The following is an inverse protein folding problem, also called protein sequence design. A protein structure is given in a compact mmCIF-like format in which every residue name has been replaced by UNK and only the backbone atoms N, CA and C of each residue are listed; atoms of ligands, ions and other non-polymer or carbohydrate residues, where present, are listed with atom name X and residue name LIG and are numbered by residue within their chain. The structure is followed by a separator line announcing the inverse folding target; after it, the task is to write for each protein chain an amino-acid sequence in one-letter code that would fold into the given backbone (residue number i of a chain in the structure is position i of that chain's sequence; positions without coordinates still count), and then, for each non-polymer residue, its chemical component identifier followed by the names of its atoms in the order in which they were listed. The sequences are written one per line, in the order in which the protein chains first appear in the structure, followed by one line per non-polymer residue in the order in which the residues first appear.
data_IF_684694853032
#
_entry.id   IF_684694853032
#
_cell.length_a   1.000
_cell.length_b   1.000
_cell.length_c   1.000
_cell.angle_alpha   90.00
_cell.angle_beta   90.00
_cell.angle_gamma   90.00
#
_symmetry.space_group_name_H-M   'P 1'
#
loop_
_entity.id
_entity.type
_entity.pdbx_description
1 polymer ?
#
# COMPACT_ATOMS: atom_id res chain seq x y z
N UNK A 1 -15.62 -4.52 12.00
CA UNK A 1 -15.95 -5.57 12.47
C UNK A 1 -17.19 -6.42 11.52
N UNK A 2 -16.17 -7.62 11.14
CA UNK A 2 -17.04 -7.97 9.89
C UNK A 2 -18.29 -9.16 10.62
N UNK A 3 -19.38 -8.63 9.78
CA UNK A 3 -20.70 -9.65 9.97
C UNK A 3 -20.96 -10.54 9.28
N UNK A 4 -20.95 -11.76 10.14
CA UNK A 4 -21.56 -12.98 9.63
C UNK A 4 -22.35 -13.02 8.71
N UNK A 5 -22.58 -13.45 7.69
CA UNK A 5 -23.67 -13.31 6.69
C UNK A 5 -24.84 -14.62 6.63
N UNK A 6 -25.82 -14.75 6.55
CA UNK A 6 -26.32 -15.64 6.76
C UNK A 6 -26.43 -17.29 6.47
N UNK A 7 -25.45 -17.15 5.20
CA UNK A 7 -25.51 -18.64 4.79
C UNK A 7 -23.81 -18.97 5.62
N UNK A 8 -23.22 -17.91 5.76
CA UNK A 8 -21.73 -18.76 6.47
C UNK A 8 -22.10 -19.06 8.14
N UNK A 9 -23.71 -18.21 8.43
CA UNK A 9 -23.73 -18.77 9.64
C UNK A 9 -24.19 -19.88 9.44
N UNK A 10 -25.36 -20.27 8.72
CA UNK A 10 -25.67 -21.70 8.39
C UNK A 10 -24.92 -23.03 8.17
N UNK A 11 -23.80 -22.52 7.72
CA UNK A 11 -22.53 -23.50 7.26
C UNK A 11 -21.69 -23.72 9.16
N UNK A 12 -21.84 -22.60 9.37
CA UNK A 12 -20.82 -22.64 10.83
C UNK A 12 -21.49 -23.39 11.73
N UNK A 13 -22.71 -23.71 11.76
CA UNK A 13 -23.68 -24.42 12.40
C UNK A 13 -23.77 -25.48 11.89
N UNK A 14 -23.69 -25.94 11.01
CA UNK A 14 -23.16 -27.68 10.23
C UNK A 14 -22.14 -28.16 10.86
N UNK A 15 -21.20 -27.30 10.76
CA UNK A 15 -19.89 -27.63 11.01
C UNK A 15 -19.86 -27.64 12.60
N UNK A 16 -19.97 -27.39 13.65
CA UNK A 16 -20.26 -27.01 15.25
C UNK A 16 -21.45 -28.22 15.60
N UNK A 17 -22.42 -28.66 14.65
CA UNK A 17 -23.79 -29.81 15.22
C UNK A 17 -22.18 -31.34 14.82
N UNK A 18 -21.61 -30.83 13.93
CA UNK A 18 -20.52 -31.88 13.81
C UNK A 18 -19.62 -32.56 14.71
N UNK A 19 -19.12 -31.41 14.99
CA UNK A 19 -17.53 -31.37 16.10
C UNK A 19 -17.76 -32.12 17.21
N UNK A 20 -18.87 -32.41 17.76
CA UNK A 20 -19.48 -32.76 18.88
C UNK A 20 -18.54 -32.52 20.43
N UNK A 21 -18.20 -30.92 20.27
CA UNK A 21 -17.83 -30.60 21.36
C UNK A 21 -18.97 -29.39 22.23
N UNK A 22 -17.98 -29.56 23.45
CA UNK A 22 -19.52 -29.25 24.61
C UNK A 22 -19.56 -27.78 24.57
N UNK A 23 -18.43 -26.66 23.95
CA UNK A 23 -18.80 -25.30 24.31
C UNK A 23 -17.82 -25.00 22.76
N UNK A 24 -18.17 -24.43 22.08
CA UNK A 24 -18.14 -23.76 20.51
C UNK A 24 -18.14 -22.37 20.12
N UNK A 25 -17.62 -21.12 20.67
CA UNK A 25 -17.94 -20.08 19.58
C UNK A 25 -17.23 -20.06 18.36
N UNK A 26 -18.31 -19.13 17.70
CA UNK A 26 -18.35 -18.60 16.03
C UNK A 26 -17.89 -17.22 16.02
N UNK A 27 -17.23 -16.50 14.90
CA UNK A 27 -16.65 -15.28 15.59
C UNK A 27 -16.11 -15.21 14.14
N UNK A 28 -16.43 -13.98 13.22
CA UNK A 28 -15.43 -13.82 11.79
C UNK A 28 -14.32 -13.16 12.38
N UNK A 29 -12.95 -13.81 11.55
CA UNK A 29 -12.10 -13.34 11.82
C UNK A 29 -10.88 -13.05 10.64
N UNK A 30 -11.00 -12.06 9.94
CA UNK A 30 -9.47 -12.10 8.94
C UNK A 30 -8.02 -12.07 9.29
N UNK A 31 -7.81 -13.58 8.85
CA UNK A 31 -6.54 -13.82 9.43
C UNK A 31 -5.86 -13.55 9.33
N UNK A 32 -5.09 -12.88 8.03
CA UNK A 32 -3.74 -12.35 7.85
C UNK A 32 -4.46 -10.80 8.58
N UNK A 33 -5.18 -9.92 8.50
CA UNK A 33 -5.06 -8.90 9.71
C UNK A 33 -4.88 -9.34 10.87
N UNK A 34 -5.30 -10.06 11.58
CA UNK A 34 -5.36 -10.45 12.78
C UNK A 34 -3.78 -10.78 13.53
N UNK A 35 -2.68 -11.60 12.07
CA UNK A 35 -1.36 -11.93 12.49
C UNK A 35 -0.36 -10.49 12.14
N UNK A 36 -1.03 -9.52 11.30
CA UNK A 36 -0.40 -8.25 11.04
C UNK A 36 -0.18 -7.75 12.22
N UNK A 37 -1.87 -7.58 13.02
CA UNK A 37 -1.75 -6.82 14.49
C UNK A 37 -1.01 -7.27 15.68
N UNK A 38 -0.93 -8.66 15.66
CA UNK A 38 -0.25 -9.68 16.62
C UNK A 38 0.50 -10.47 16.52
N UNK A 39 2.22 -10.02 16.00
CA UNK A 39 2.89 -11.06 15.57
C UNK A 39 3.49 -12.34 16.41
N UNK A 40 2.92 -11.63 17.43
CA UNK A 40 3.56 -12.86 18.51
C UNK A 40 2.52 -14.06 18.72
N UNK A 41 1.66 -13.86 18.46
CA UNK A 41 0.12 -14.75 17.86
C UNK A 41 0.80 -16.19 16.81
N UNK A 42 1.21 -15.14 16.07
CA UNK A 42 1.51 -16.50 14.71
C UNK A 42 2.84 -17.45 14.93
N UNK A 43 3.26 -17.39 16.54
CA UNK A 43 4.04 -18.45 16.93
C UNK A 43 3.95 -19.52 17.47
N UNK A 44 2.10 -19.21 17.88
CA UNK A 44 1.49 -20.41 18.68
C UNK A 44 0.87 -21.63 17.69
N UNK A 45 1.80 -22.71 17.98
CA UNK A 45 0.84 -23.93 17.61
C UNK A 45 -0.68 -24.34 17.91
N UNK A 46 -1.18 -23.28 18.54
CA UNK A 46 -2.84 -23.18 18.68
C UNK A 46 -3.44 -22.54 17.55
N UNK A 47 -2.53 -21.70 16.57
CA UNK A 47 -3.11 -21.14 15.66
C UNK A 47 -2.43 -21.63 14.46
N UNK A 48 -2.11 -22.76 14.28
CA UNK A 48 -1.00 -22.88 13.18
C UNK A 48 -1.75 -23.41 12.05
N UNK A 49 -2.42 -23.79 12.27
CA UNK A 49 -3.78 -23.91 10.98
C UNK A 49 -4.85 -22.88 10.77
N UNK A 50 -4.90 -21.91 11.50
CA UNK A 50 -5.53 -20.56 10.81
C UNK A 50 -4.70 -19.76 10.33
N UNK A 51 -2.96 -19.83 10.52
CA UNK A 51 -1.75 -19.49 9.76
C UNK A 51 -1.53 -20.11 8.74
N UNK A 52 -1.98 -21.45 8.57
CA UNK A 52 -1.86 -21.66 6.91
C UNK A 52 -2.65 -21.35 5.78
N UNK A 53 -4.23 -21.04 6.36
CA UNK A 53 -5.24 -20.62 5.83
C UNK A 53 -4.77 -19.06 5.40
N UNK A 54 -4.21 -18.37 6.42
CA UNK A 54 -3.84 -17.10 5.86
C UNK A 54 -2.83 -16.73 5.20
N UNK A 55 -2.02 -17.91 5.04
CA UNK A 55 -1.36 -17.70 3.84
C UNK A 55 -2.63 -17.54 2.78
N UNK A 56 -2.62 -16.42 1.36
CA UNK A 56 -3.21 -16.62 0.68
C UNK A 56 -3.26 -17.80 -0.07
N UNK A 57 -4.04 -18.73 0.06
CA UNK A 57 -4.45 -19.54 -1.23
C UNK A 57 -4.28 -18.66 -2.50
N UNK A 58 -2.90 -19.00 -3.10
CA UNK A 58 -2.97 -17.79 -4.81
C UNK A 58 -4.50 -17.99 -5.62
N UNK A 59 -5.54 -18.04 -5.07
CA UNK A 59 -6.67 -18.19 -5.94
C UNK A 59 -6.82 -16.47 -6.41
N UNK A 60 -6.73 -16.47 -7.54
CA UNK A 60 -6.58 -15.40 -8.57
C UNK A 60 -5.27 -14.83 -9.01
N UNK A 61 -4.29 -15.68 -9.04
CA UNK A 61 -2.89 -15.99 -9.83
C UNK A 61 -2.88 -14.76 -10.70
N UNK A 62 -2.49 -13.81 -10.30
CA UNK A 62 -1.99 -12.95 -11.62
C UNK A 62 -2.56 -12.19 -12.43
N UNK A 63 -4.32 -12.02 -12.54
CA UNK A 63 -4.96 -11.74 -13.44
C UNK A 63 -4.28 -10.61 -13.98
N UNK A 64 -3.86 -9.51 -13.57
CA UNK A 64 -3.35 -8.10 -13.69
C UNK A 64 -1.90 -8.56 -14.11
N UNK A 65 -1.07 -9.52 -13.45
CA UNK A 65 0.01 -9.91 -13.87
C UNK A 65 0.09 -10.61 -15.46
N UNK A 66 -0.68 -11.70 -15.60
CA UNK A 66 -1.05 -12.14 -17.08
C UNK A 66 -1.31 -11.10 -17.68
N UNK A 67 -1.69 -10.18 -17.61
CA UNK A 67 -2.55 -8.85 -18.33
C UNK A 67 -0.95 -8.27 -19.10
N UNK A 68 -0.26 -8.00 -17.88
CA UNK A 68 0.56 -6.93 -17.84
C UNK A 68 2.27 -7.83 -18.38
N UNK A 69 2.02 -9.35 -18.22
CA UNK A 69 2.97 -10.47 -19.04
C UNK A 69 2.54 -10.34 -20.56
N UNK A 70 1.41 -9.90 -20.80
CA UNK A 70 0.95 -9.96 -22.75
C UNK A 70 0.98 -8.28 -23.59
N UNK A 71 1.14 -7.85 -22.59
CA UNK A 71 1.70 -6.53 -22.90
C UNK A 71 2.91 -5.52 -23.38
N UNK A 72 3.38 -5.14 -24.11
CA UNK A 72 4.54 -4.06 -24.55
C UNK A 72 5.14 -3.17 -22.81
N UNK A 73 6.32 -3.27 -22.57
CA UNK A 73 7.17 -2.74 -21.69
C UNK A 73 6.37 -1.44 -21.51
N UNK A 74 6.47 -0.54 -23.21
CA UNK A 74 6.11 0.67 -23.05
C UNK A 74 4.40 0.85 -22.35
N UNK A 75 3.02 0.17 -22.17
CA UNK A 75 1.70 0.01 -22.17
C UNK A 75 1.85 -0.45 -20.60
N UNK A 76 2.64 -1.22 -20.18
CA UNK A 76 2.37 -1.76 -18.73
C UNK A 76 2.26 -0.36 -17.85
N UNK A 77 2.84 0.30 -17.79
CA UNK A 77 2.81 1.46 -16.63
C UNK A 77 1.53 2.08 -16.39
N UNK A 78 1.06 2.44 -18.02
CA UNK A 78 -0.40 2.81 -18.08
C UNK A 78 -1.94 2.36 -17.48
N UNK A 79 -1.39 0.31 -18.11
CA UNK A 79 -2.21 -0.59 -17.90
C UNK A 79 -2.64 -0.91 -16.61
N UNK A 80 -1.74 -0.80 -15.60
CA UNK A 80 -1.35 -0.94 -14.30
C UNK A 80 -2.10 -0.22 -13.33
N UNK A 81 -1.50 1.43 -14.04
CA UNK A 81 -2.35 2.58 -13.18
C UNK A 81 -3.65 2.38 -13.32
N UNK A 82 -4.75 2.12 -14.67
CA UNK A 82 -5.90 1.56 -14.99
C UNK A 82 -6.88 0.91 -13.88
N UNK A 83 -6.13 -0.59 -13.32
CA UNK A 83 -6.01 -1.47 -12.93
C UNK A 83 -6.05 -0.76 -11.33
N UNK A 84 -5.18 -0.50 -10.88
CA UNK A 84 -4.92 0.02 -9.33
C UNK A 84 -6.27 1.52 -9.03
N UNK A 85 -6.15 2.12 -9.84
CA UNK A 85 -7.10 2.69 -9.95
C UNK A 85 -9.02 2.21 -9.77
N UNK A 86 -9.07 1.15 -10.20
CA UNK A 86 -10.09 -0.21 -10.58
C UNK A 86 -10.20 -0.28 -9.04
N UNK A 87 -9.21 -1.03 -8.60
CA UNK A 87 -8.98 -1.34 -7.35
C UNK A 87 -9.51 -0.63 -6.26
N UNK A 88 -8.89 1.13 -6.33
CA UNK A 88 -9.02 1.88 -5.95
C UNK A 88 -10.78 2.19 -5.40
N UNK A 89 -11.48 2.24 -6.62
CA UNK A 89 -13.13 2.56 -6.40
C UNK A 89 -13.55 1.40 -6.13
N UNK A 90 -12.77 0.13 -5.98
CA UNK A 90 -13.51 -1.00 -5.40
C UNK A 90 -13.70 -0.98 -3.75
N UNK A 91 -12.52 -0.44 -3.06
CA UNK A 91 -12.62 -0.11 -1.73
C UNK A 91 -12.78 1.36 -1.34
N UNK A 92 -13.60 2.35 -2.14
CA UNK A 92 -14.07 3.49 -2.07
C UNK A 92 -15.10 2.89 -2.41
N UNK A 93 -15.70 1.63 -2.27
CA UNK A 93 -16.84 1.29 -3.22
C UNK A 93 -17.62 2.99 -4.14
N UNK A 94 -17.04 3.45 -5.05
CA UNK A 94 -17.23 4.52 -5.80
C UNK A 94 -17.41 3.93 -7.30
N UNK A 95 -17.79 4.71 -7.67
CA UNK A 95 -17.76 4.57 -9.60
C UNK A 95 -17.53 5.40 -10.47
N UNK A 96 -16.99 6.35 -9.69
CA UNK A 96 -16.50 7.92 -10.14
C UNK A 96 -15.13 7.68 -10.63
N UNK A 97 -14.88 8.27 -12.24
CA UNK A 97 -13.70 8.22 -12.56
C UNK A 97 -12.45 8.73 -11.53
N UNK A 98 -11.36 8.18 -11.76
CA UNK A 98 -10.74 8.29 -10.53
C UNK A 98 -9.27 9.10 -11.75
N UNK A 99 -9.15 10.25 -10.91
CA UNK A 99 -7.43 10.86 -12.07
C UNK A 99 -5.98 10.02 -11.84
N UNK A 100 -5.53 9.39 -12.47
CA UNK A 100 -4.37 8.89 -11.76
C UNK A 100 -3.29 9.49 -11.76
N UNK A 101 -3.35 11.02 -12.02
CA UNK A 101 -2.52 11.77 -11.97
C UNK A 101 -2.45 12.49 -10.17
N UNK A 102 -3.83 12.58 -10.00
CA UNK A 102 -4.39 13.05 -8.48
C UNK A 102 -3.90 12.71 -7.46
N UNK A 103 -3.30 13.74 -6.53
CA UNK A 103 -2.66 12.99 -5.53
C UNK A 103 -3.52 12.11 -4.59
N UNK A 104 -3.49 11.16 -4.10
CA UNK A 104 -4.05 9.96 -3.09
C UNK A 104 -4.79 10.37 -1.88
N UNK A 105 -3.98 11.01 -1.62
CA UNK A 105 -4.33 11.51 -0.04
C UNK A 105 -5.84 12.45 0.22
N UNK A 106 -6.40 13.01 -1.24
CA UNK A 106 -7.39 13.76 -1.43
C UNK A 106 -8.51 12.47 -2.40
N UNK A 107 -8.21 11.67 -2.16
CA UNK A 107 -9.17 10.36 -2.48
C UNK A 107 -10.09 10.00 -1.26
N UNK A 108 -9.87 9.78 0.09
CA UNK A 108 -10.65 10.07 0.87
C UNK A 108 -10.31 8.68 1.31
N UNK A 109 -9.14 7.92 1.31
CA UNK A 109 -8.05 6.57 1.41
C UNK A 109 -7.59 6.57 2.88
N UNK A 110 -8.95 6.15 4.05
CA UNK A 110 -8.51 5.76 5.34
C UNK A 110 -7.12 4.18 5.90
N UNK A 111 -6.86 4.67 6.56
CA UNK A 111 -5.70 3.17 6.96
C UNK A 111 -6.36 1.70 6.83
N UNK A 112 -7.79 1.91 6.92
CA UNK A 112 -8.24 0.11 6.82
C UNK A 112 -8.43 -0.23 5.37
N UNK A 113 -8.56 0.99 4.66
CA UNK A 113 -8.68 1.31 3.26
C UNK A 113 -7.27 0.79 2.57
N UNK A 114 -6.23 1.42 2.97
CA UNK A 114 -4.89 1.07 2.84
C UNK A 114 -4.46 -0.10 2.80
N UNK A 115 -5.19 -0.65 3.85
CA UNK A 115 -4.69 -2.48 3.99
C UNK A 115 -5.22 -3.20 3.07
N UNK A 116 -6.95 -2.55 2.76
CA UNK A 116 -7.34 -3.57 2.25
C UNK A 116 -7.16 -3.66 0.85
N UNK A 117 -6.67 -2.43 0.10
CA UNK A 117 -6.09 -1.79 -1.72
C UNK A 117 -4.77 -2.77 -1.41
N UNK A 118 -3.55 -2.74 -0.53
CA UNK A 118 -2.54 -3.52 -0.30
C UNK A 118 -3.21 -5.09 -0.39
N UNK A 119 -4.09 -5.29 0.10
CA UNK A 119 -4.36 -7.02 0.14
C UNK A 119 -5.01 -7.50 -1.13
N UNK A 120 -5.58 -6.85 -1.90
CA UNK A 120 -6.16 -6.66 -3.00
C UNK A 120 -4.78 -6.79 -4.24
N UNK A 121 -4.28 -5.49 -4.27
CA UNK A 121 -2.95 -5.70 -5.24
C UNK A 121 -2.11 -7.14 -5.30
N UNK A 122 -1.62 -7.42 -4.20
CA UNK A 122 -1.12 -8.76 -3.61
C UNK A 122 -1.49 -9.67 -3.91
N UNK A 123 -2.97 -9.69 -4.29
CA UNK A 123 -3.39 -10.73 -4.86
C UNK A 123 -3.90 -10.86 -6.10
N UNK A 124 -3.92 -9.73 -6.84
CA UNK A 124 -3.90 -9.39 -8.23
C UNK A 124 -2.73 -9.77 -8.71
N UNK A 125 -1.42 -9.40 -8.08
CA UNK A 125 -0.17 -9.12 -8.88
C UNK A 125 0.96 -10.44 -8.54
N UNK A 126 0.77 -11.15 -7.72
CA UNK A 126 1.02 -11.89 -7.22
C UNK A 126 2.62 -12.00 -6.26
N UNK A 127 2.37 -10.59 -5.77
CA UNK A 127 3.40 -10.28 -5.17
C UNK A 127 3.39 -9.79 -3.70
N UNK A 128 4.63 -9.53 -2.55
CA UNK A 128 4.05 -8.77 -1.57
C UNK A 128 4.64 -7.21 -1.25
N UNK A 129 3.69 -6.87 -0.53
CA UNK A 129 3.51 -5.11 -0.53
C UNK A 129 3.91 -4.92 0.36
N UNK A 130 4.91 -4.02 1.06
CA UNK A 130 5.17 -3.59 2.14
C UNK A 130 3.84 -2.39 2.73
N UNK A 131 3.46 -2.42 3.71
CA UNK A 131 2.40 -1.77 3.82
C UNK A 131 2.22 -0.06 3.96
N UNK A 132 3.15 0.52 4.18
CA UNK A 132 3.43 1.95 3.69
C UNK A 132 3.13 2.20 1.76
N UNK A 133 3.17 1.24 1.63
CA UNK A 133 3.03 1.01 -0.33
C UNK A 133 1.83 2.90 -0.45
N UNK A 134 0.98 2.80 -0.04
CA UNK A 134 0.26 3.79 -0.14
C UNK A 134 0.59 5.27 -0.31
N UNK A 135 1.22 5.44 1.02
CA UNK A 135 1.89 6.70 1.67
C UNK A 135 3.43 6.73 0.88
N UNK A 136 4.00 6.04 0.35
CA UNK A 136 5.05 6.01 -0.66
C UNK A 136 5.14 6.70 -1.52
N UNK A 137 3.90 7.01 -2.31
CA UNK A 137 3.53 7.21 -3.68
C UNK A 137 2.54 8.37 -3.60
N UNK A 138 2.51 9.48 -4.48
CA UNK A 138 2.03 10.65 -4.18
C UNK A 138 0.23 10.76 -5.29
N UNK A 139 0.79 9.54 -6.48
CA UNK A 139 -0.08 9.69 -7.29
C UNK A 139 -0.09 7.92 -7.88
N UNK A 140 -1.38 7.48 -8.44
CA UNK A 140 -1.45 6.40 -8.87
C UNK A 140 -0.18 6.41 -10.10
N UNK A 141 -0.20 7.04 -10.89
CA UNK A 141 0.88 7.20 -11.70
C UNK A 141 1.67 6.39 -10.95
N UNK A 142 2.53 7.03 -9.91
CA UNK A 142 4.21 6.64 -9.36
C UNK A 142 3.67 5.55 -8.92
N UNK A 143 2.43 5.32 -8.32
CA UNK A 143 2.67 3.84 -7.41
C UNK A 143 2.74 2.74 -9.03
N UNK A 144 2.00 3.15 -10.16
CA UNK A 144 2.15 2.14 -10.85
C UNK A 144 3.69 2.24 -11.67
N UNK A 145 4.25 2.58 -11.71
CA UNK A 145 5.41 2.91 -11.92
C UNK A 145 6.92 2.08 -10.99
N UNK A 146 6.19 2.09 -9.95
CA UNK A 146 7.06 1.42 -9.24
C UNK A 146 6.91 0.40 -8.43
N UNK A 147 5.13 -0.02 -8.91
CA UNK A 147 5.41 -1.48 -8.91
C UNK A 147 6.04 -2.25 -10.76
N UNK A 148 5.76 -1.62 -11.63
CA UNK A 148 6.60 -2.16 -13.29
C UNK A 148 7.82 -2.09 -12.38
N UNK A 149 8.33 -2.04 -11.77
CA UNK A 149 10.03 -1.53 -11.54
C UNK A 149 10.41 -2.71 -10.42
N UNK A 150 9.41 -2.83 -9.48
CA UNK A 150 9.56 -4.42 -8.83
C UNK A 150 9.06 -5.30 -8.85
N UNK A 151 8.83 -5.26 -10.16
CA UNK A 151 8.38 -6.46 -11.06
C UNK A 151 9.16 -6.90 -11.88
N UNK A 152 10.30 -6.41 -11.92
CA UNK A 152 11.23 -6.63 -13.36
C UNK A 152 10.42 -5.73 -15.11
N UNK A 153 9.56 -5.46 -14.55
CA UNK A 153 9.15 -4.27 -16.10
C UNK A 153 9.11 -3.28 -16.57
N UNK A 154 10.07 -2.65 -16.13
CA UNK A 154 10.72 -1.21 -16.15
C UNK A 154 11.05 -1.79 -17.84
N UNK A 155 10.77 -0.87 -18.38
CA UNK A 155 12.05 -0.88 -19.79
C UNK A 155 13.20 -0.29 -19.41
N UNK A 156 14.30 -0.90 -19.92
CA UNK A 156 15.34 -1.13 -20.26
C UNK A 156 16.11 0.56 -20.07
N UNK A 157 16.23 1.00 -19.38
CA UNK A 157 15.96 2.58 -19.16
C UNK A 157 16.74 3.19 -20.01
N UNK A 158 16.07 3.82 -21.10
CA UNK A 158 16.37 5.05 -21.55
C UNK A 158 16.71 6.15 -20.31
N UNK A 159 17.91 6.18 -19.84
CA UNK A 159 18.53 7.12 -18.75
C UNK A 159 17.63 8.55 -18.97
N UNK A 160 16.31 9.01 -18.34
CA UNK A 160 16.24 9.58 -18.14
C UNK A 160 16.50 10.37 -16.23
N UNK A 161 17.52 11.28 -17.22
CA UNK A 161 18.65 12.15 -16.10
C UNK A 161 17.97 12.68 -15.06
N UNK A 162 18.11 12.17 -14.18
CA UNK A 162 17.52 12.95 -12.82
C UNK A 162 18.28 13.72 -12.88
N UNK A 163 17.26 15.39 -13.53
CA UNK A 163 18.03 17.05 -13.37
C UNK A 163 18.92 16.64 -11.91
N UNK A 164 19.86 16.63 -11.41
CA UNK A 164 20.68 16.90 -10.39
C UNK A 164 20.18 18.85 -10.64
N UNK A 165 18.83 19.04 -10.26
CA UNK A 165 19.52 20.24 -10.47
C UNK A 165 19.35 20.74 -8.35
N UNK A 166 20.72 20.29 -7.99
CA UNK A 166 21.23 21.75 -7.25
C UNK A 166 20.72 22.60 -7.39
N UNK A 167 19.74 23.70 -6.41
CA UNK A 167 18.81 24.70 -6.64
C UNK A 167 20.10 25.40 -6.65
N UNK A 168 20.61 26.27 -7.79
CA UNK A 168 21.53 27.14 -8.28
C UNK A 168 21.09 28.39 -7.69
N UNK A 169 20.56 28.57 -6.38
CA UNK A 169 20.57 29.84 -5.44
C UNK A 169 20.92 30.82 -6.23
N UNK A 170 20.11 31.60 -6.68
CA UNK A 170 20.22 33.09 -7.16
C UNK A 170 21.07 33.62 -6.74
N UNK A 171 21.89 34.53 -7.23
CA UNK A 171 23.07 35.45 -6.86
C UNK A 171 22.64 36.63 -5.48
N UNK A 172 21.29 36.82 -5.67
CA UNK A 172 19.98 37.50 -4.76
C UNK A 172 19.77 36.93 -3.34
N UNK A 173 19.76 35.47 -3.36
CA UNK A 173 19.38 34.59 -2.68
C UNK A 173 20.65 34.03 -1.51
N UNK A 174 21.90 34.33 -2.26
CA UNK A 174 23.14 34.21 -1.38
C UNK A 174 23.59 35.07 -0.38
N UNK A 175 23.25 36.47 -1.36
CA UNK A 175 23.62 37.62 -0.34
C UNK A 175 22.63 37.99 0.78
N UNK A 176 21.19 37.23 0.97
CA UNK A 176 20.01 37.01 1.94
C UNK A 176 20.75 35.89 2.60
N UNK A 177 21.30 34.83 2.46
CA UNK A 177 21.70 34.11 3.47
C UNK A 177 23.05 34.70 3.91
N UNK A 178 24.16 35.29 3.19
CA UNK A 178 25.18 36.02 4.07
C UNK A 178 24.77 37.15 5.16
N UNK A 179 23.95 37.85 5.01
CA UNK A 179 23.24 39.02 5.83
C UNK A 179 22.58 38.11 6.96
N UNK A 180 21.86 37.37 6.92
CA UNK A 180 20.99 36.55 8.19
C UNK A 180 22.14 35.64 9.07
N UNK A 181 23.37 35.00 8.53
CA UNK A 181 24.32 34.86 8.86
C UNK A 181 24.82 35.94 9.74
N UNK A 182 25.24 36.65 9.10
CA UNK A 182 25.99 38.17 10.10
C UNK A 182 25.11 38.49 11.16
N UNK A 183 23.77 38.48 11.03
CA UNK A 183 22.55 38.59 12.07
C UNK A 183 22.81 37.83 13.08
N UNK A 184 22.93 36.55 12.78
CA UNK A 184 22.98 35.59 13.99
C UNK A 184 24.49 35.61 14.82
N UNK A 185 25.33 35.74 14.27
CA UNK A 185 26.68 35.36 14.79
C UNK A 185 26.58 36.91 15.54
N UNK A 186 26.12 38.30 15.44
CA UNK A 186 25.99 39.25 16.06
C UNK A 186 25.14 38.88 17.58
N UNK A 187 23.88 38.55 17.49
CA UNK A 187 22.95 37.75 18.47
C UNK A 187 24.11 36.60 19.57
N UNK A 188 24.94 35.94 19.03
CA UNK A 188 25.30 35.22 20.03
C UNK A 188 26.72 35.88 19.98
N UNK A 189 27.58 36.89 20.40
CA UNK A 189 28.43 37.50 20.77
C UNK A 189 27.64 37.91 21.84
N UNK A 190 26.18 38.62 22.18
CA UNK A 190 25.81 39.36 22.88
C UNK A 190 24.87 38.89 23.91
N UNK A 191 24.66 37.26 24.35
CA UNK A 191 24.23 36.35 25.29
C UNK A 191 25.61 35.97 25.89
N UNK A 192 26.48 36.18 25.83
CA UNK A 192 27.64 35.45 26.59
C UNK A 192 28.35 36.56 27.90
N UNK A 193 28.05 37.78 28.10
CA UNK A 193 28.04 38.12 29.82
C UNK A 193 26.86 38.72 30.55
N UNK A 194 26.84 37.71 31.46
CA UNK A 194 25.94 37.93 32.63
C UNK A 194 25.94 36.88 33.37
#
# INVERSE_FOLDING_TARGET
MSMITAEQGLEAMQAVLAADRARTGVFSLDARQWFQSFPAVAGSSLFARLQDSAVPERSGGGKIRAQLDALDAAERPAHLASAIAGEIRGVLRSSDPIDHDRPLETLGLDSLMALELRNRLEASLGITLPVALVWAYPTITDLATALCERMDYAPPAVAQQTADAEPELSDEEMDLLADLVEASELEAASRGDS
#
